data_IF_519027531490
#
_entry.id   IF_519027531490
#
_cell.length_a   1.000
_cell.length_b   1.000
_cell.length_c   1.000
_cell.angle_alpha   90.00
_cell.angle_beta   90.00
_cell.angle_gamma   90.00
#
_symmetry.space_group_name_H-M   'P 1'
#
loop_
_entity.id
_entity.type
_entity.pdbx_description
1 polymer ?
#
# COMPACT_ATOMS: atom_id res chain seq x y z
N UNK A 1 0.07 6.26 20.76
CA UNK A 1 -1.19 5.82 21.43
C UNK A 1 -1.22 6.53 22.76
N UNK A 2 -3.23 7.42 23.56
CA UNK A 2 -2.87 7.66 24.88
C UNK A 2 -3.97 6.75 25.10
N UNK A 3 -3.73 5.57 25.93
CA UNK A 3 -4.95 4.99 26.79
C UNK A 3 -4.90 5.38 28.45
N UNK A 4 -5.94 5.64 29.19
CA UNK A 4 -6.08 6.35 30.49
C UNK A 4 -6.44 4.85 31.22
N UNK A 5 -7.27 4.08 31.04
CA UNK A 5 -7.85 3.23 31.94
C UNK A 5 -8.22 1.77 31.32
N UNK A 6 -7.70 0.39 31.74
CA UNK A 6 -8.34 -1.00 31.65
C UNK A 6 -9.46 -0.89 32.81
N UNK A 7 -10.94 -1.56 31.91
CA UNK A 7 -11.86 -1.74 32.27
C UNK A 7 -11.86 -2.23 34.02
N UNK A 8 -12.46 -1.38 34.97
CA UNK A 8 -12.72 -1.50 36.44
C UNK A 8 -11.12 -1.77 37.26
N UNK A 9 -10.19 -0.61 36.59
CA UNK A 9 -9.06 -0.20 37.62
C UNK A 9 -8.10 0.53 37.13
N UNK A 10 -7.28 1.39 37.73
CA UNK A 10 -6.57 2.46 37.21
C UNK A 10 -5.21 2.31 36.57
N UNK A 11 -5.00 0.77 36.37
CA UNK A 11 -4.43 1.04 35.68
C UNK A 11 -4.59 0.84 34.02
N UNK A 12 -2.88 1.64 33.81
CA UNK A 12 -3.19 1.97 31.94
C UNK A 12 -2.15 0.45 31.66
N UNK A 13 -2.97 0.32 30.14
CA UNK A 13 -2.69 -1.00 29.55
C UNK A 13 -2.68 -0.18 28.34
N UNK A 14 -1.89 -0.69 27.26
CA UNK A 14 -1.71 -0.40 25.50
C UNK A 14 -1.48 -2.12 25.67
N UNK A 15 -2.92 -2.75 25.16
CA UNK A 15 -2.92 -4.01 24.51
C UNK A 15 -2.76 -4.06 22.93
N UNK A 16 -1.90 -5.55 22.49
CA UNK A 16 -1.71 -5.30 21.34
C UNK A 16 -1.08 -4.52 20.53
N UNK A 17 -0.50 -3.27 20.97
CA UNK A 17 0.20 -2.10 20.04
C UNK A 17 1.54 -2.73 19.17
N UNK A 18 1.06 -2.69 18.28
CA UNK A 18 1.85 -3.22 16.99
C UNK A 18 3.01 -1.84 16.71
N UNK A 19 4.25 -2.46 16.41
CA UNK A 19 5.27 -1.50 16.53
C UNK A 19 5.14 -1.77 14.56
N UNK A 20 5.14 -0.17 14.12
CA UNK A 20 4.83 0.19 12.60
C UNK A 20 6.29 -0.31 12.14
N UNK A 21 7.31 0.42 12.68
CA UNK A 21 9.28 0.10 12.09
C UNK A 21 9.62 -0.70 13.04
N UNK A 22 10.95 -1.33 12.60
CA UNK A 22 12.14 -1.83 13.55
C UNK A 22 12.92 -0.24 13.95
N UNK A 23 13.05 -0.13 15.63
CA UNK A 23 14.05 1.01 15.89
C UNK A 23 13.08 1.24 17.39
N UNK A 24 14.55 1.94 18.18
CA UNK A 24 13.79 2.43 19.34
C UNK A 24 12.59 3.33 19.67
N UNK A 25 11.66 2.39 20.26
CA UNK A 25 10.18 3.18 20.98
C UNK A 25 10.47 3.85 22.19
N UNK A 26 10.14 4.71 22.33
CA UNK A 26 9.89 5.43 24.03
C UNK A 26 8.07 5.35 24.44
N UNK A 27 9.07 4.92 25.95
CA UNK A 27 6.87 4.72 26.53
C UNK A 27 6.94 5.65 27.91
N UNK A 28 6.07 6.63 27.51
CA UNK A 28 6.22 7.63 28.46
C UNK A 28 4.83 7.30 29.30
N UNK A 29 5.48 6.68 30.71
CA UNK A 29 4.48 6.76 31.79
C UNK A 29 4.09 7.94 32.68
N UNK A 30 2.78 8.53 32.67
CA UNK A 30 1.89 9.58 33.23
C UNK A 30 1.16 9.18 34.15
N UNK A 31 0.76 10.15 35.31
CA UNK A 31 -0.37 10.27 35.94
C UNK A 31 -1.63 10.80 35.22
N UNK A 32 -2.98 10.31 35.20
CA UNK A 32 -4.23 11.04 34.80
C UNK A 32 -4.03 12.72 35.08
N UNK A 33 -4.31 13.44 33.79
CA UNK A 33 -4.57 15.33 34.19
C UNK A 33 -3.10 15.67 33.50
N UNK A 34 -1.86 14.77 33.74
CA UNK A 34 -0.40 15.14 33.79
C UNK A 34 -0.33 16.28 34.88
N UNK A 35 0.32 17.35 34.43
CA UNK A 35 0.73 18.73 35.09
C UNK A 35 -0.29 18.66 36.05
N UNK A 36 -1.28 18.93 35.45
CA UNK A 36 -2.62 19.11 36.24
C UNK A 36 -3.22 18.35 37.20
N UNK A 37 -2.64 16.90 37.31
CA UNK A 37 -3.00 15.39 37.99
C UNK A 37 -2.52 15.59 39.42
N UNK A 38 -3.30 15.09 40.01
CA UNK A 38 -2.97 15.37 41.59
C UNK A 38 -2.92 13.63 42.35
N UNK A 39 -2.66 12.65 41.67
CA UNK A 39 -2.54 11.51 41.85
C UNK A 39 -0.82 10.93 41.78
N UNK A 40 0.14 10.46 42.78
CA UNK A 40 1.19 9.78 43.09
C UNK A 40 0.77 8.81 43.36
N UNK A 41 1.80 8.23 43.31
CA UNK A 41 2.32 6.77 43.79
C UNK A 41 3.60 5.69 43.27
N UNK A 42 4.09 4.77 43.44
CA UNK A 42 4.71 3.25 42.53
C UNK A 42 3.99 2.93 41.36
N UNK A 43 4.97 2.59 40.53
CA UNK A 43 4.32 1.84 39.23
C UNK A 43 5.28 0.34 39.30
N UNK A 44 4.92 -0.01 38.00
CA UNK A 44 5.43 -1.24 37.59
C UNK A 44 5.27 -1.05 35.74
N UNK A 45 6.04 -1.37 35.14
CA UNK A 45 6.02 -0.96 33.66
C UNK A 45 6.39 -2.58 32.85
N UNK A 46 5.20 -3.50 32.43
CA UNK A 46 5.70 -4.81 31.92
C UNK A 46 5.85 -4.27 30.22
N UNK A 47 6.28 -4.82 29.79
CA UNK A 47 6.55 -4.98 28.33
C UNK A 47 6.47 -7.14 28.18
N UNK A 48 5.76 -7.27 27.74
CA UNK A 48 5.24 -8.70 26.78
C UNK A 48 5.06 -8.45 25.46
N UNK A 49 6.13 -9.38 24.70
CA UNK A 49 6.00 -10.35 23.15
C UNK A 49 4.88 -10.54 23.18
N UNK A 50 3.80 -10.01 22.19
CA UNK A 50 2.34 -10.43 21.22
C UNK A 50 3.40 -12.16 20.77
N UNK A 51 2.33 -12.90 20.91
CA UNK A 51 2.67 -14.42 20.27
C UNK A 51 2.57 -13.55 18.78
N UNK A 52 3.90 -14.13 18.05
CA UNK A 52 4.20 -14.24 16.92
C UNK A 52 3.91 -14.69 16.04
N UNK A 53 3.15 -14.79 14.88
CA UNK A 53 1.95 -15.99 13.61
C UNK A 53 3.86 -16.54 13.21
N UNK A 54 3.83 -17.56 13.37
CA UNK A 54 5.04 -18.33 12.81
C UNK A 54 5.00 -19.46 11.60
N UNK A 55 5.87 -20.05 10.96
CA UNK A 55 5.17 -21.22 10.63
C UNK A 55 5.00 -22.56 10.69
N UNK A 56 4.55 -22.39 12.51
CA UNK A 56 4.03 -23.40 13.40
C UNK A 56 2.56 -23.51 13.01
N UNK A 57 2.05 -22.06 12.96
CA UNK A 57 0.84 -21.77 13.45
C UNK A 57 0.25 -22.18 11.79
N UNK A 58 0.92 -22.02 10.80
CA UNK A 58 0.74 -22.42 9.23
C UNK A 58 0.28 -23.72 9.33
N UNK A 59 1.24 -24.39 10.07
CA UNK A 59 0.97 -26.02 9.68
C UNK A 59 -0.22 -26.65 10.37
N UNK A 60 -0.04 -25.72 11.71
CA UNK A 60 -1.57 -25.85 12.26
C UNK A 60 -2.91 -25.83 11.92
N UNK A 61 -3.00 -24.85 10.96
CA UNK A 61 -4.01 -24.40 9.89
C UNK A 61 -4.22 -25.59 9.18
N UNK A 62 -3.10 -26.40 8.50
CA UNK A 62 -3.08 -27.79 7.59
C UNK A 62 -2.56 -26.49 6.39
N UNK A 63 -1.80 -25.81 6.48
CA UNK A 63 -1.22 -25.06 5.29
C UNK A 63 -0.20 -25.03 4.51
N UNK A 64 0.56 -25.26 3.81
CA UNK A 64 1.96 -25.71 3.09
C UNK A 64 2.71 -24.06 3.50
N UNK A 65 4.20 -24.48 4.57
CA UNK A 65 5.21 -23.27 4.94
C UNK A 65 5.75 -23.21 3.42
N UNK A 66 6.10 -21.76 2.55
CA UNK A 66 6.44 -21.51 2.19
C UNK A 66 8.12 -20.69 1.84
N UNK A 67 8.90 -20.68 1.11
CA UNK A 67 9.54 -19.32 1.06
C UNK A 67 9.17 -18.02 1.26
N UNK A 68 7.80 -17.97 1.10
CA UNK A 68 6.86 -17.04 1.18
C UNK A 68 5.57 -17.22 1.67
N UNK A 69 4.96 -16.63 2.80
CA UNK A 69 3.33 -17.01 3.46
C UNK A 69 2.82 -15.86 3.37
N UNK A 70 2.02 -15.49 2.67
CA UNK A 70 0.93 -14.09 2.97
C UNK A 70 -0.45 -14.69 3.13
N UNK A 71 -0.67 -14.62 4.78
CA UNK A 71 -1.66 -15.37 4.99
C UNK A 71 -2.93 -13.87 5.39
N UNK A 72 -3.99 -13.86 4.78
CA UNK A 72 -5.16 -12.18 5.33
C UNK A 72 -6.36 -13.12 5.96
N UNK A 73 -7.05 -12.80 7.14
CA UNK A 73 -8.49 -13.32 7.68
C UNK A 73 -8.61 -12.21 8.27
N UNK A 74 -10.25 -12.48 8.44
CA UNK A 74 -10.77 -10.75 8.37
C UNK A 74 -12.11 -11.78 9.37
N UNK A 75 -12.74 -11.13 9.97
CA UNK A 75 -14.08 -10.66 11.22
C UNK A 75 -15.23 -11.30 10.55
N UNK A 76 -15.81 -10.50 9.27
CA UNK A 76 -16.71 -10.87 8.91
C UNK A 76 -17.31 -11.41 7.35
N UNK A 77 -18.30 -10.90 6.92
CA UNK A 77 -18.39 -11.69 5.90
C UNK A 77 -18.17 -10.85 4.07
N UNK A 78 -17.20 -10.36 4.44
CA UNK A 78 -16.72 -9.41 3.34
C UNK A 78 -16.31 -9.88 2.41
N UNK A 79 -15.86 -9.21 1.19
CA UNK A 79 -15.10 -9.33 0.13
C UNK A 79 -13.97 -8.76 0.04
N UNK A 80 -12.92 -9.56 0.83
CA UNK A 80 -11.68 -9.02 0.79
C UNK A 80 -10.79 -9.56 -0.18
N UNK A 81 -9.99 -8.77 -1.36
CA UNK A 81 -8.92 -9.76 -1.86
C UNK A 81 -7.94 -9.40 -1.96
N UNK A 82 -7.10 -10.74 -1.71
CA UNK A 82 -5.96 -10.49 -1.59
C UNK A 82 -4.49 -10.78 -3.19
N UNK A 83 -4.24 -9.77 -3.33
CA UNK A 83 -3.08 -9.89 -4.42
C UNK A 83 -1.66 -9.53 -3.72
N UNK A 84 -1.14 -10.56 -4.13
CA UNK A 84 0.74 -10.54 -4.07
C UNK A 84 1.17 -9.95 -5.63
N UNK A 85 2.11 -9.05 -6.12
CA UNK A 85 2.95 -8.93 -7.19
C UNK A 85 3.99 -9.06 -6.98
N UNK A 86 4.73 -9.91 -7.71
CA UNK A 86 6.36 -10.40 -7.57
C UNK A 86 7.56 -9.82 -8.24
N UNK A 87 8.45 -9.63 -7.79
CA UNK A 87 9.82 -8.45 -8.32
C UNK A 87 9.58 -8.64 -9.69
N UNK A 88 8.94 -9.45 -10.88
CA UNK A 88 9.13 -9.48 -12.00
C UNK A 88 7.77 -8.79 -12.87
N UNK A 89 6.75 -8.20 -11.68
CA UNK A 89 5.16 -7.59 -11.75
C UNK A 89 3.95 -8.64 -12.08
N UNK A 90 4.46 -9.78 -12.38
CA UNK A 90 3.55 -10.65 -12.05
C UNK A 90 2.74 -10.56 -10.94
N UNK A 91 1.03 -11.29 -10.92
CA UNK A 91 0.40 -11.01 -9.47
C UNK A 91 -0.65 -12.09 -9.80
N UNK A 92 -0.29 -12.63 -7.94
CA UNK A 92 -0.91 -13.90 -7.58
C UNK A 92 -2.26 -13.11 -7.11
N UNK A 93 -3.62 -13.71 -7.82
CA UNK A 93 -4.93 -12.97 -7.41
C UNK A 93 -5.96 -14.20 -7.60
N UNK A 94 -7.36 -13.64 -7.26
CA UNK A 94 -8.55 -14.88 -7.81
C UNK A 94 -8.72 -15.21 -9.70
N UNK A 95 -8.49 -14.52 -10.14
CA UNK A 95 -8.15 -14.50 -11.54
C UNK A 95 -6.60 -14.99 -12.21
N UNK A 96 -6.02 -14.86 -11.43
CA UNK A 96 -4.69 -15.58 -11.60
C UNK A 96 -3.68 -16.27 -10.63
N UNK A 97 -4.55 -17.68 -10.27
CA UNK A 97 -3.64 -17.98 -9.03
C UNK A 97 -2.87 -18.66 -9.21
N UNK A 98 -1.84 -18.99 -9.79
CA UNK A 98 -0.58 -19.16 -10.15
C UNK A 98 -0.02 -18.44 -10.85
N UNK A 99 1.67 -17.85 -10.85
CA UNK A 99 2.40 -17.10 -11.70
C UNK A 99 3.81 -17.88 -12.06
N UNK A 100 4.21 -17.37 -12.76
CA UNK A 100 5.57 -18.06 -13.48
C UNK A 100 6.80 -18.07 -12.34
N UNK A 101 6.84 -17.55 -11.52
CA UNK A 101 7.58 -17.29 -10.34
C UNK A 101 7.34 -18.24 -9.16
N UNK A 102 6.31 -19.06 -9.33
CA UNK A 102 5.85 -20.02 -8.23
C UNK A 102 4.90 -19.70 -7.34
N UNK A 103 4.51 -18.34 -7.81
CA UNK A 103 3.72 -18.26 -6.53
C UNK A 103 2.16 -18.47 -6.69
N UNK A 104 1.55 -18.92 -5.90
CA UNK A 104 -0.11 -19.69 -5.54
C UNK A 104 -0.86 -19.25 -4.70
N UNK A 105 -2.13 -19.28 -5.11
CA UNK A 105 -3.46 -19.17 -4.39
C UNK A 105 -3.96 -20.45 -4.17
N UNK A 106 -3.83 -20.23 -2.45
CA UNK A 106 -4.76 -21.76 -2.48
C UNK A 106 -6.55 -21.42 -1.46
N UNK A 107 -6.19 -20.02 -0.89
CA UNK A 107 -7.32 -19.89 0.02
C UNK A 107 -7.60 -18.87 -0.42
N UNK A 108 -9.12 -18.19 -0.76
CA UNK A 108 -9.52 -17.43 -1.35
C UNK A 108 -11.00 -16.21 -0.79
N UNK A 109 -10.93 -16.87 0.47
CA UNK A 109 -12.02 -15.78 1.35
C UNK A 109 -13.23 -16.35 0.23
N UNK A 110 -13.92 -15.14 0.41
CA UNK A 110 -15.16 -14.75 0.35
C UNK A 110 -15.67 -14.60 -1.17
N UNK A 111 -14.41 -14.46 -2.57
CA UNK A 111 -14.77 -14.02 -3.64
C UNK A 111 -16.10 -14.23 -4.52
N UNK A 112 -16.78 -12.79 -4.71
CA UNK A 112 -18.17 -12.50 -5.30
C UNK A 112 -18.79 -12.97 -4.71
N UNK A 113 -18.70 -13.28 -3.22
CA UNK A 113 -19.62 -13.23 -2.18
C UNK A 113 -20.14 -14.44 -2.62
N UNK A 114 -20.10 -15.71 -3.59
CA UNK A 114 -20.64 -16.62 -3.60
C UNK A 114 -21.16 -17.46 -2.39
N UNK A 115 -20.10 -17.69 -1.32
CA UNK A 115 -20.35 -18.42 -0.39
C UNK A 115 -19.51 -17.35 0.73
N UNK A 116 -20.11 -16.82 1.55
CA UNK A 116 -19.77 -15.66 2.69
C UNK A 116 -19.76 -15.88 3.62
N UNK A 117 -18.26 -16.60 4.12
CA UNK A 117 -18.42 -17.10 5.58
C UNK A 117 -17.80 -16.06 6.50
N UNK A 118 -17.98 -15.89 7.77
CA UNK A 118 -18.06 -15.16 8.82
C UNK A 118 -16.84 -14.76 9.35
N UNK A 119 -15.91 -16.03 8.95
CA UNK A 119 -14.11 -15.53 9.92
C UNK A 119 -13.53 -16.15 8.62
N UNK A 120 -13.25 -15.36 7.06
CA UNK A 120 -12.81 -16.20 5.88
C UNK A 120 -10.99 -16.02 6.25
N UNK A 121 -10.44 -16.43 5.46
CA UNK A 121 -8.93 -16.84 4.75
C UNK A 121 -8.88 -16.58 3.33
N UNK A 122 -7.70 -16.26 3.02
CA UNK A 122 -7.04 -16.23 1.91
C UNK A 122 -5.43 -16.24 2.23
N UNK A 123 -4.94 -17.14 1.22
CA UNK A 123 -3.81 -17.58 1.71
C UNK A 123 -3.15 -17.70 0.18
N UNK A 124 -1.72 -16.67 -0.25
CA UNK A 124 -1.01 -16.98 -1.26
C UNK A 124 0.28 -16.97 -0.57
N UNK A 125 0.94 -17.96 -1.28
CA UNK A 125 2.64 -18.64 -1.05
C UNK A 125 3.58 -18.54 -1.90
N UNK A 126 4.87 -18.90 -1.85
CA UNK A 126 5.70 -19.31 -2.87
C UNK A 126 6.26 -20.64 -1.97
N UNK A 127 6.40 -22.00 -2.92
CA UNK A 127 6.85 -22.89 -2.18
C UNK A 127 8.74 -22.76 -2.15
N UNK A 128 8.79 -23.57 -1.09
CA UNK A 128 10.39 -24.01 -1.26
C UNK A 128 11.29 -24.13 -2.13
N UNK A 129 12.44 -23.18 -2.30
CA UNK A 129 12.90 -22.84 -3.64
C UNK A 129 12.76 -21.55 -4.58
N UNK A 130 11.58 -21.58 -4.07
CA UNK A 130 11.26 -19.97 -4.88
C UNK A 130 11.22 -18.86 -4.50
N UNK A 131 12.41 -18.66 -3.40
CA UNK A 131 12.68 -17.31 -2.85
C UNK A 131 13.19 -16.57 -4.25
N UNK A 132 12.89 -15.54 -4.70
CA UNK A 132 13.23 -14.57 -5.64
C UNK A 132 13.92 -13.25 -4.34
N UNK A 133 15.09 -13.13 -5.17
CA UNK A 133 15.88 -11.45 -4.60
C UNK A 133 14.45 -9.81 -5.39
N UNK A 134 14.35 -9.10 -4.83
CA UNK A 134 13.88 -7.98 -5.28
C UNK A 134 12.44 -7.25 -4.04
N UNK A 135 11.16 -6.87 -5.21
CA UNK A 135 10.28 -6.19 -4.26
C UNK A 135 9.48 -6.85 -4.62
N UNK A 136 8.33 -7.70 -3.23
CA UNK A 136 6.88 -7.67 -3.82
C UNK A 136 6.09 -6.48 -3.02
N UNK A 137 5.19 -6.63 -3.35
CA UNK A 137 3.91 -5.40 -2.89
C UNK A 137 3.01 -6.83 -2.69
N UNK A 138 1.98 -6.23 -1.67
CA UNK A 138 0.62 -7.30 -1.29
C UNK A 138 -0.12 -5.54 -1.36
N UNK A 139 -1.51 -6.07 -2.08
CA UNK A 139 -2.40 -5.41 -2.01
C UNK A 139 -3.59 -5.96 -0.96
N UNK A 140 -4.31 -5.44 -0.24
CA UNK A 140 -6.10 -6.21 0.35
C UNK A 140 -6.88 -4.94 -0.11
N UNK A 141 -7.72 -5.42 -1.16
CA UNK A 141 -8.90 -5.05 -1.42
C UNK A 141 -10.08 -5.29 -0.95
N UNK A 142 -10.76 -3.97 -0.41
CA UNK A 142 -12.38 -4.73 -0.17
C UNK A 142 -13.34 -3.92 -0.78
N UNK A 143 -14.02 -5.28 -1.58
CA UNK A 143 -14.44 -5.30 -2.74
C UNK A 143 -15.91 -5.18 -2.87
N UNK A 144 -16.39 -5.89 -1.44
CA UNK A 144 -18.16 -5.69 -1.51
C UNK A 144 -18.49 -6.20 0.26
N UNK A 145 -19.29 -6.04 0.62
CA UNK A 145 -19.63 -5.78 1.86
C UNK A 145 -20.60 -7.44 1.83
N UNK A 146 -20.63 -8.31 0.50
CA UNK A 146 -21.54 -9.26 0.74
C UNK A 146 -22.76 -9.68 1.51
N UNK A 147 -23.74 -8.56 1.99
CA UNK A 147 -24.95 -8.16 2.58
C UNK A 147 -24.64 -8.17 4.50
N UNK A 148 -23.08 -8.28 4.80
CA UNK A 148 -23.03 -8.18 5.93
C UNK A 148 -22.10 -6.24 6.54
N UNK A 149 -22.80 -5.52 7.01
CA UNK A 149 -22.68 -4.45 7.44
C UNK A 149 -22.07 -4.07 8.22
N UNK A 150 -21.28 -4.80 9.39
CA UNK A 150 -20.82 -5.08 10.30
C UNK A 150 -19.05 -4.39 9.97
N UNK A 151 -18.80 -3.27 10.89
CA UNK A 151 -17.07 -2.87 11.10
C UNK A 151 -16.23 -4.10 10.29
N UNK A 152 -15.54 -4.28 9.08
CA UNK A 152 -14.30 -4.64 9.19
C UNK A 152 -12.87 -4.59 9.81
N UNK A 153 -12.56 -5.88 10.17
CA UNK A 153 -11.17 -5.87 10.25
C UNK A 153 -10.34 -7.02 9.99
N UNK A 154 -9.50 -6.84 9.14
CA UNK A 154 -8.44 -8.07 8.94
C UNK A 154 -6.85 -8.17 9.61
N UNK A 155 -6.65 -9.35 9.58
CA UNK A 155 -5.31 -9.36 9.93
C UNK A 155 -4.50 -9.99 8.79
N UNK A 156 -3.27 -9.34 8.29
CA UNK A 156 -2.95 -9.40 7.22
C UNK A 156 -1.06 -10.05 7.97
N UNK A 157 -1.16 -11.02 7.50
CA UNK A 157 0.34 -11.83 8.26
C UNK A 157 1.62 -12.31 7.02
N UNK A 158 2.53 -11.92 7.05
CA UNK A 158 3.36 -12.07 6.03
C UNK A 158 4.81 -13.05 6.74
N UNK A 159 5.17 -13.94 5.99
CA UNK A 159 6.39 -14.64 6.47
C UNK A 159 7.39 -14.79 5.58
N UNK A 160 8.59 -14.89 5.68
CA UNK A 160 9.75 -14.68 4.69
C UNK A 160 10.67 -15.78 5.49
N UNK A 161 10.71 -17.32 4.95
CA UNK A 161 11.83 -18.06 5.10
C UNK A 161 11.16 -18.84 6.30
N UNK A 162 9.63 -19.29 6.78
CA UNK A 162 8.96 -19.20 7.94
C UNK A 162 9.10 -18.45 9.08
N UNK A 163 10.00 -16.86 9.11
CA UNK A 163 10.03 -16.38 9.90
C UNK A 163 9.10 -14.32 9.15
N UNK A 164 8.30 -14.45 10.93
CA UNK A 164 7.19 -13.38 11.06
C UNK A 164 8.28 -11.94 9.99
N UNK A 165 7.09 -11.41 8.81
CA UNK A 165 8.04 -10.28 8.89
C UNK A 165 7.07 -8.94 8.92
N UNK A 166 5.83 -9.21 8.54
CA UNK A 166 4.68 -8.36 8.50
C UNK A 166 3.25 -9.21 9.65
N UNK A 167 2.78 -8.24 9.76
CA UNK A 167 1.76 -8.86 10.71
C UNK A 167 -0.08 -7.44 11.03
N UNK A 168 -0.03 -6.93 9.85
CA UNK A 168 -0.69 -5.19 10.39
C UNK A 168 -2.48 -6.13 10.85
N UNK A 169 -2.82 -5.58 11.60
CA UNK A 169 -4.38 -5.28 11.94
C UNK A 169 -4.97 -4.30 11.48
N UNK A 170 -6.12 -4.40 10.15
CA UNK A 170 -6.18 -2.67 9.63
C UNK A 170 -7.94 -3.30 9.84
N UNK A 171 -8.65 -1.79 9.47
CA UNK A 171 -9.91 -1.69 9.47
C UNK A 171 -10.34 -0.99 8.03
N UNK A 172 -10.71 -1.31 6.81
CA UNK A 172 -10.86 -0.53 5.73
C UNK A 172 -12.48 -0.56 5.81
N UNK A 173 -12.63 0.49 4.84
CA UNK A 173 -13.75 0.41 4.53
C UNK A 173 -13.92 0.22 3.07
N UNK A 174 -15.53 0.25 2.14
CA UNK A 174 -15.63 -0.40 1.44
C UNK A 174 -14.51 0.17 -0.33
N UNK A 175 -14.29 -0.32 -1.12
CA UNK A 175 -13.54 0.25 -2.20
C UNK A 175 -11.45 0.32 -1.38
N UNK A 176 -11.62 0.36 -0.14
CA UNK A 176 -10.41 0.86 -0.09
C UNK A 176 -9.21 -0.32 -0.21
N UNK A 177 -8.21 0.21 -0.60
CA UNK A 177 -6.91 -0.33 -0.42
C UNK A 177 -5.43 -0.62 -0.13
N UNK A 178 -5.39 -1.07 1.11
CA UNK A 178 -4.55 -1.25 2.01
C UNK A 178 -3.16 -2.05 0.92
N UNK A 179 -2.26 -1.14 1.27
CA UNK A 179 -1.12 -2.00 0.16
C UNK A 179 0.41 -1.72 1.05
N UNK A 180 1.28 -2.81 1.33
CA UNK A 180 2.79 -2.89 1.58
C UNK A 180 2.96 -3.30 0.89
N UNK A 181 4.50 -3.09 1.23
CA UNK A 181 5.65 -3.77 0.14
C UNK A 181 6.64 -4.38 1.04
N UNK A 182 7.45 -5.62 0.62
CA UNK A 182 8.76 -5.82 0.99
C UNK A 182 10.00 -6.02 0.44
N UNK A 183 11.04 -6.10 0.98
CA UNK A 183 12.30 -6.37 -0.06
C UNK A 183 12.65 -7.74 0.60
N UNK A 184 13.12 -8.35 -0.68
CA UNK A 184 14.18 -9.63 -0.72
C UNK A 184 15.27 -9.07 -1.01
N UNK A 185 16.46 -9.36 -0.03
CA UNK A 185 17.75 -8.77 -0.64
C UNK A 185 18.35 -9.93 -1.20
N UNK A 186 19.29 -9.86 -2.04
CA UNK A 186 20.66 -10.42 -3.39
C UNK A 186 21.36 -11.83 -1.74
N UNK A 187 21.22 -11.53 -0.84
CA UNK A 187 21.70 -12.78 0.00
C UNK A 187 19.89 -13.31 0.33
N UNK A 188 19.48 -13.25 0.42
CA UNK A 188 18.20 -14.04 0.99
C UNK A 188 17.02 -13.03 2.10
N UNK A 189 18.11 -12.25 2.39
CA UNK A 189 16.88 -11.31 3.77
C UNK A 189 16.03 -10.60 3.44
N UNK A 190 15.04 -10.50 4.24
CA UNK A 190 14.12 -9.78 4.08
C UNK A 190 13.82 -8.29 4.30
N UNK A 191 13.30 -7.34 4.47
CA UNK A 191 12.92 -6.21 5.10
C UNK A 191 11.71 -5.72 4.38
N UNK A 192 10.90 -5.40 5.49
CA UNK A 192 9.53 -5.09 5.34
C UNK A 192 9.47 -3.50 4.87
N UNK A 193 8.72 -3.06 4.04
CA UNK A 193 8.33 -1.09 3.42
C UNK A 193 7.45 -1.15 4.90
N UNK A 194 6.57 0.07 4.26
CA UNK A 194 5.89 0.63 4.76
C UNK A 194 4.23 0.46 4.67
N UNK A 195 3.25 -0.03 5.24
CA UNK A 195 2.07 -0.67 4.86
C UNK A 195 1.15 0.59 5.55
N UNK A 196 0.27 0.96 4.05
CA UNK A 196 -1.20 1.78 4.37
C UNK A 196 -1.67 1.93 3.57
N UNK A 197 -3.38 2.64 3.75
CA UNK A 197 -4.36 2.80 2.63
C UNK A 197 -3.95 3.59 1.62
N UNK A 198 -4.52 3.37 0.27
CA UNK A 198 -4.06 4.42 -0.80
C UNK A 198 -5.09 5.07 -0.61
N UNK A 199 -4.09 6.65 -1.16
CA UNK A 199 -5.00 7.96 -1.17
C UNK A 199 -4.86 8.29 -2.74
N UNK A 200 -6.13 8.91 -3.39
CA UNK A 200 -6.04 9.47 -4.73
C UNK A 200 -5.55 11.19 -4.54
N UNK A 201 -4.68 11.31 -3.76
CA UNK A 201 -4.33 12.99 -4.07
C UNK A 201 -2.69 12.91 -3.59
N UNK A 202 -2.18 13.75 -3.05
CA UNK A 202 -0.86 14.59 -3.00
C UNK A 202 -1.01 14.32 -1.20
N UNK A 203 -1.55 13.96 -0.35
CA UNK A 203 -1.50 13.32 0.72
C UNK A 203 -0.47 12.57 1.25
N UNK A 204 0.55 13.01 2.35
CA UNK A 204 1.32 12.25 2.53
C UNK A 204 2.52 12.29 1.40
N UNK A 205 2.62 13.51 0.83
CA UNK A 205 3.42 13.53 -0.35
C UNK A 205 4.00 14.92 0.10
N UNK A 206 5.63 15.05 0.15
CA UNK A 206 6.07 16.60 0.44
C UNK A 206 6.50 16.75 -0.71
N UNK A 207 5.85 16.94 -1.85
CA UNK A 207 6.47 17.48 -2.94
C UNK A 207 6.90 19.51 -3.53
N UNK A 208 6.23 19.76 -1.85
CA UNK A 208 6.43 21.62 -2.23
C UNK A 208 8.06 21.68 -1.34
N UNK A 209 8.51 20.77 -1.13
CA UNK A 209 9.98 20.87 -1.08
C UNK A 209 11.26 20.27 -1.77
N UNK A 210 10.47 20.19 -2.47
CA UNK A 210 11.13 19.29 -3.88
C UNK A 210 11.24 20.57 -4.92
N UNK A 211 12.49 21.01 -5.64
CA UNK A 211 12.84 21.84 -6.78
C UNK A 211 12.08 21.20 -7.55
N UNK A 212 11.04 21.74 -8.80
CA UNK A 212 10.46 21.27 -9.47
C UNK A 212 10.86 21.18 -10.81
N UNK A 213 11.28 20.05 -11.96
CA UNK A 213 11.85 20.23 -13.48
C UNK A 213 10.63 21.19 -14.19
N UNK A 214 11.49 21.94 -14.61
CA UNK A 214 10.48 22.92 -15.78
C UNK A 214 10.54 21.89 -16.91
N UNK A 215 9.38 21.51 -17.60
CA UNK A 215 9.09 20.79 -19.11
C UNK A 215 8.08 22.00 -19.68
N UNK A 216 8.43 21.50 -20.99
CA UNK A 216 7.38 22.27 -22.21
C UNK A 216 7.00 21.07 -23.09
N UNK A 217 5.17 21.66 -23.40
CA UNK A 217 4.44 20.92 -24.21
C UNK A 217 5.01 20.00 -25.36
N UNK A 218 4.28 18.88 -25.57
CA UNK A 218 4.83 17.81 -26.93
C UNK A 218 6.82 17.65 -26.62
N UNK A 219 7.10 18.07 -25.66
CA UNK A 219 8.75 17.44 -25.56
C UNK A 219 8.57 16.53 -24.23
N UNK A 220 8.94 15.25 -24.51
CA UNK A 220 9.02 14.27 -23.09
C UNK A 220 10.25 14.28 -21.72
N UNK A 221 9.83 13.94 -20.70
CA UNK A 221 11.06 14.06 -20.12
C UNK A 221 10.79 12.71 -19.15
N UNK A 222 11.67 12.02 -18.96
CA UNK A 222 12.05 10.95 -18.59
C UNK A 222 12.97 10.95 -16.74
N UNK A 223 12.32 10.38 -16.12
CA UNK A 223 12.96 10.17 -14.91
C UNK A 223 12.65 8.53 -14.17
N UNK A 224 12.47 8.00 -12.76
CA UNK A 224 13.29 7.00 -11.96
C UNK A 224 12.40 6.47 -10.88
N UNK A 225 11.18 6.07 -10.97
CA UNK A 225 10.81 5.91 -9.23
C UNK A 225 11.93 4.77 -8.77
N UNK A 226 12.18 4.69 -8.07
CA UNK A 226 13.03 4.00 -6.76
C UNK A 226 12.41 3.36 -5.75
N UNK A 227 13.17 2.50 -4.53
CA UNK A 227 12.64 2.29 -3.57
C UNK A 227 12.75 3.33 -2.37
N UNK A 228 13.62 4.54 -2.80
CA UNK A 228 14.04 5.66 -1.95
C UNK A 228 13.24 6.86 -2.62
N UNK A 229 13.26 7.03 -4.15
CA UNK A 229 12.33 7.98 -4.86
C UNK A 229 11.41 7.27 -4.75
N UNK A 230 10.08 8.07 -4.20
CA UNK A 230 8.98 7.97 -4.12
C UNK A 230 7.93 8.66 -5.16
N UNK A 231 8.53 9.68 -5.74
CA UNK A 231 7.95 10.66 -6.62
C UNK A 231 9.06 11.32 -6.98
N UNK A 232 8.80 12.31 -7.93
CA UNK A 232 9.68 13.47 -8.89
C UNK A 232 8.33 14.42 -8.99
N UNK A 233 8.94 15.74 -9.48
CA UNK A 233 8.24 16.84 -9.42
C UNK A 233 8.57 17.21 -10.29
N UNK A 234 7.05 18.01 -11.42
CA UNK A 234 7.46 18.54 -12.84
C UNK A 234 6.22 20.06 -12.53
N UNK A 235 7.05 21.34 -13.70
CA UNK A 235 6.12 22.24 -13.50
C UNK A 235 6.12 22.39 -15.42
N UNK A 236 4.46 23.02 -15.51
CA UNK A 236 4.48 23.66 -16.79
C UNK A 236 3.69 24.53 -17.04
N UNK A 237 3.75 26.04 -17.57
CA UNK A 237 3.37 27.22 -17.89
C UNK A 237 1.85 26.82 -18.64
N UNK A 238 0.24 26.87 -17.95
CA UNK A 238 -0.95 26.61 -18.73
C UNK A 238 -1.23 27.73 -18.60
N UNK A 239 -2.49 27.73 -19.53
CA UNK A 239 -3.22 29.14 -19.16
C UNK A 239 -5.03 28.65 -19.15
N UNK A 240 -5.45 29.27 -18.25
CA UNK A 240 -7.01 29.19 -18.59
C UNK A 240 -8.07 28.91 -19.45
N UNK A 241 -8.75 27.63 -19.52
CA UNK A 241 -9.57 27.62 -20.64
C UNK A 241 -8.64 26.44 -21.71
N UNK A 242 -7.23 26.36 -21.61
CA UNK A 242 -6.52 25.52 -22.54
C UNK A 242 -6.68 23.99 -22.28
N UNK A 243 -6.79 23.11 -23.09
CA UNK A 243 -7.01 21.66 -22.54
C UNK A 243 -5.76 21.14 -23.03
N UNK A 244 -4.96 20.49 -22.36
CA UNK A 244 -3.87 19.31 -22.43
C UNK A 244 -4.40 17.98 -21.89
N UNK A 245 -2.86 17.06 -21.95
CA UNK A 245 -3.36 15.85 -22.05
C UNK A 245 -2.00 15.18 -21.28
N UNK A 246 -2.05 14.69 -20.56
CA UNK A 246 -0.78 14.64 -19.61
C UNK A 246 -0.52 13.16 -19.03
N UNK A 247 0.39 12.35 -19.94
CA UNK A 247 1.05 11.19 -20.13
C UNK A 247 1.84 10.41 -19.20
N UNK A 248 2.30 9.54 -18.10
CA UNK A 248 2.80 8.83 -17.38
C UNK A 248 3.08 7.35 -18.10
N UNK A 249 4.06 7.16 -19.01
CA UNK A 249 4.37 5.49 -19.47
C UNK A 249 5.57 5.07 -18.95
N UNK A 250 5.77 3.62 -17.99
CA UNK A 250 6.59 2.90 -17.42
C UNK A 250 7.44 2.54 -18.93
N UNK A 251 9.05 2.47 -18.88
CA UNK A 251 9.95 2.17 -19.75
C UNK A 251 10.06 1.00 -19.13
N UNK A 252 10.47 1.06 -17.92
CA UNK A 252 10.84 -0.36 -17.53
C UNK A 252 11.01 -1.52 -15.96
N UNK A 253 11.13 -2.53 -15.85
CA UNK A 253 10.92 -2.96 -14.30
C UNK A 253 9.08 -3.28 -14.27
N UNK A 254 8.51 -2.76 -13.06
CA UNK A 254 7.25 -3.24 -12.34
C UNK A 254 6.34 -2.21 -12.49
N UNK A 255 6.99 -0.56 -12.69
CA UNK A 255 6.39 0.25 -12.50
C UNK A 255 4.87 0.34 -12.96
N UNK A 256 3.80 0.65 -11.94
CA UNK A 256 2.83 0.93 -11.60
C UNK A 256 2.62 2.33 -11.41
N UNK A 257 2.55 3.50 -12.51
CA UNK A 257 2.69 4.36 -12.60
C UNK A 257 1.58 5.31 -11.95
N UNK A 258 1.50 6.81 -11.17
CA UNK A 258 0.62 7.72 -10.52
C UNK A 258 0.65 9.15 -11.23
N UNK A 259 -0.15 9.99 -11.10
CA UNK A 259 0.08 11.37 -11.92
C UNK A 259 -1.01 11.92 -11.10
N UNK A 260 -0.43 13.45 -10.26
CA UNK A 260 -0.98 14.27 -9.81
C UNK A 260 -0.78 15.37 -10.25
N UNK A 261 -2.22 16.38 -10.35
CA UNK A 261 -2.08 17.43 -11.51
C UNK A 261 -2.28 18.94 -10.06
N UNK A 262 -1.08 19.83 -9.77
CA UNK A 262 -1.86 20.53 -8.82
C UNK A 262 -1.59 22.17 -9.44
N UNK A 263 -2.93 22.77 -9.36
CA UNK A 263 -3.47 23.62 -9.84
C UNK A 263 -2.12 25.07 -9.64
N UNK A 264 -2.36 26.47 -10.09
CA UNK A 264 -1.58 27.42 -9.65
C UNK A 264 -1.88 27.86 -7.86
N UNK A 265 -2.88 27.77 -7.81
CA UNK A 265 -3.70 27.74 -6.04
C UNK A 265 -3.20 26.71 -5.38
N UNK A 266 -2.50 25.61 -5.49
CA UNK A 266 -1.97 24.77 -4.90
C UNK A 266 -3.16 23.38 -4.31
N UNK A 267 -4.28 23.63 -5.31
CA UNK A 267 -4.85 22.65 -5.28
C UNK A 267 -5.11 21.18 -6.09
N UNK A 268 -5.36 20.18 -5.81
CA UNK A 268 -5.37 19.08 -6.73
C UNK A 268 -6.35 19.22 -7.90
N UNK A 269 -6.15 18.83 -9.15
CA UNK A 269 -7.17 18.95 -9.97
C UNK A 269 -7.49 18.11 -10.93
N UNK A 270 -6.79 16.72 -10.69
CA UNK A 270 -6.77 15.65 -11.86
C UNK A 270 -6.04 14.90 -10.88
N UNK A 271 -6.15 13.90 -10.90
CA UNK A 271 -4.96 12.51 -10.85
C UNK A 271 -5.85 11.31 -11.56
N UNK A 272 -4.54 9.80 -12.22
CA UNK A 272 -5.01 9.05 -12.62
C UNK A 272 -3.80 8.06 -12.64
N UNK A 273 -3.77 7.16 -11.93
CA UNK A 273 -3.07 5.57 -11.99
C UNK A 273 -3.24 4.55 -13.20
N UNK A 274 -4.46 3.90 -13.48
CA UNK A 274 -4.99 3.35 -14.92
C UNK A 274 -5.33 4.12 -16.13
N UNK A 275 -4.51 4.04 -16.97
CA UNK A 275 -5.02 5.26 -18.03
C UNK A 275 -6.37 3.90 -18.92
N UNK A 276 -7.46 4.59 -19.46
CA UNK A 276 -8.51 3.96 -19.87
C UNK A 276 -7.56 3.62 -20.96
N UNK A 277 -7.76 1.67 -21.37
CA UNK A 277 -7.15 1.11 -22.52
C UNK A 277 -7.65 1.96 -23.69
N UNK A 278 -8.92 2.22 -23.89
CA UNK A 278 -9.40 2.70 -24.63
C UNK A 278 -8.94 4.10 -25.43
N UNK A 279 -8.26 4.59 -24.51
CA UNK A 279 -7.52 6.18 -24.69
C UNK A 279 -6.09 5.99 -24.62
N UNK A 280 -5.74 4.98 -24.04
CA UNK A 280 -4.49 4.02 -24.00
C UNK A 280 -3.92 3.43 -25.09
N UNK A 281 -4.74 3.28 -25.73
CA UNK A 281 -4.39 2.28 -27.31
C UNK A 281 -4.02 0.95 -27.03
N UNK A 282 -4.44 0.03 -25.63
CA UNK A 282 -3.78 -1.14 -25.65
C UNK A 282 -5.25 -2.02 -25.08
N UNK A 283 -4.77 -3.45 -25.62
CA UNK A 283 -6.09 -4.38 -25.56
C UNK A 283 -6.07 -4.70 -24.22
N UNK A 284 -6.38 -4.10 -23.58
CA UNK A 284 -6.31 -4.83 -21.61
C UNK A 284 -5.89 -3.49 -20.44
N UNK A 285 -6.41 -3.46 -19.63
CA UNK A 285 -5.75 -2.79 -18.13
C UNK A 285 -4.24 -2.36 -18.54
N UNK A 286 -4.08 -1.20 -18.40
CA UNK A 286 -2.42 -0.65 -18.15
C UNK A 286 -2.18 -0.02 -16.97
N UNK A 287 -0.96 -0.17 -16.74
CA UNK A 287 -0.40 0.44 -15.48
C UNK A 287 0.10 1.71 -15.72
N UNK A 288 -0.25 2.18 -16.71
CA UNK A 288 0.47 3.61 -17.14
C UNK A 288 -1.09 4.33 -16.90
N UNK A 289 -0.56 5.89 -16.39
CA UNK A 289 -1.42 6.79 -16.05
C UNK A 289 -1.10 8.27 -17.34
N UNK A 290 -2.91 8.63 -17.34
CA UNK A 290 -3.49 9.54 -18.53
C UNK A 290 -4.39 10.46 -18.26
N UNK A 291 -4.04 11.72 -17.29
CA UNK A 291 -4.71 12.41 -17.68
C UNK A 291 -5.54 13.32 -18.95
N UNK A 292 -6.68 12.41 -19.50
CA UNK A 292 -6.61 12.87 -21.11
C UNK A 292 -7.65 14.11 -21.30
N UNK A 293 -7.11 15.06 -22.15
CA UNK A 293 -8.25 16.38 -22.60
C UNK A 293 -8.73 17.16 -21.24
N UNK A 294 -8.00 17.30 -20.03
CA UNK A 294 -8.12 18.06 -19.10
C UNK A 294 -8.11 19.73 -19.52
N UNK A 295 -9.06 20.32 -19.41
CA UNK A 295 -9.01 22.02 -19.38
C UNK A 295 -9.16 22.70 -18.28
N UNK A 296 -7.53 23.44 -18.21
CA UNK A 296 -7.33 24.07 -17.74
C UNK A 296 -8.06 25.08 -17.07
N UNK A 297 -8.29 25.51 -15.51
CA UNK A 297 -9.28 26.73 -14.92
C UNK A 297 -8.12 27.60 -14.75
N UNK A 298 -7.21 27.90 -14.52
CA UNK A 298 -6.19 29.00 -13.99
C UNK A 298 -5.05 28.94 -14.81
N UNK A 299 -5.20 30.23 -15.04
CA UNK A 299 -3.74 30.32 -15.92
C UNK A 299 -2.34 31.21 -14.54
N UNK A 300 -1.33 29.96 -15.14
CA UNK A 300 0.00 30.12 -14.35
C UNK A 300 0.55 28.75 -14.18
N UNK A 301 1.68 28.71 -13.43
CA UNK A 301 2.52 27.10 -12.63
C UNK A 301 1.63 26.17 -12.87
N UNK A 302 1.54 25.02 -13.35
CA UNK A 302 1.06 23.74 -12.90
C UNK A 302 2.03 23.27 -12.53
N UNK A 303 1.83 21.93 -11.45
CA UNK A 303 3.38 20.96 -10.51
C UNK A 303 2.29 19.85 -11.14
N UNK A 304 2.88 19.24 -11.56
CA UNK A 304 2.65 17.58 -12.22
C UNK A 304 3.62 16.65 -10.80
N UNK A 305 3.06 15.59 -10.35
CA UNK A 305 3.83 14.69 -9.30
C UNK A 305 3.08 13.73 -9.82
N UNK A 306 4.82 13.17 -10.36
CA UNK A 306 4.92 11.55 -11.27
C UNK A 306 5.36 10.46 -10.30
N UNK A 307 4.82 9.69 -9.75
CA UNK A 307 5.23 8.47 -8.86
C UNK A 307 4.25 7.29 -9.32
N UNK A 308 4.20 6.26 -8.02
CA UNK A 308 3.63 5.22 -8.27
C UNK A 308 2.07 4.65 -7.60
N UNK A 309 1.24 3.80 -8.01
CA UNK A 309 0.12 2.90 -7.67
C UNK A 309 0.61 2.82 -5.66
N UNK A 310 0.06 3.25 -4.97
CA UNK A 310 0.58 2.96 -2.84
C UNK A 310 1.22 4.57 -2.94
N UNK A 311 1.66 5.10 -3.50
CA UNK A 311 2.69 6.10 -3.58
C UNK A 311 4.22 5.80 -2.77
N UNK A 312 3.96 6.19 -1.32
CA UNK A 312 5.33 5.46 -0.36
C UNK A 312 4.76 4.37 0.20
N UNK A 313 4.28 3.62 0.01
CA UNK A 313 3.62 2.27 0.15
C UNK A 313 3.75 0.71 -0.45
N UNK A 314 3.53 1.80 -2.39
CA UNK A 314 3.74 1.09 -3.69
C UNK A 314 5.31 0.15 -3.36
N UNK A 315 5.38 -0.89 -3.74
CA UNK A 315 7.04 -1.58 -4.17
C UNK A 315 7.04 -1.51 -5.74
N UNK A 316 6.36 -0.84 -6.53
CA UNK A 316 6.84 -1.26 -7.96
C UNK A 316 8.20 0.34 -8.24
N UNK A 317 8.71 -0.10 -9.20
CA UNK A 317 9.72 1.05 -9.60
C UNK A 317 10.27 0.54 -10.62
N UNK A 318 11.09 1.80 -11.27
CA UNK A 318 11.12 1.89 -12.80
C UNK A 318 11.37 3.21 -13.22
N UNK A 319 11.98 3.05 -14.81
CA UNK A 319 12.00 4.60 -15.07
C UNK A 319 10.51 4.68 -16.15
N UNK A 320 10.63 6.01 -16.16
CA UNK A 320 9.37 6.50 -16.64
C UNK A 320 9.48 7.37 -17.85
N UNK A 321 8.28 7.80 -19.00
CA UNK A 321 8.34 9.34 -19.79
C UNK A 321 7.16 9.54 -19.23
N UNK A 322 7.01 10.82 -18.69
CA UNK A 322 6.27 11.88 -18.65
C UNK A 322 6.04 13.02 -19.79
N UNK A 323 4.79 13.37 -20.63
CA UNK A 323 4.73 14.32 -20.92
C UNK A 323 3.31 14.94 -21.55
N UNK A 324 3.75 16.64 -21.42
CA UNK A 324 2.41 16.95 -21.68
C UNK A 324 1.94 17.64 -23.00
N UNK A 325 1.20 17.09 -23.47
CA UNK A 325 0.02 17.74 -24.66
C UNK A 325 -0.48 19.29 -24.28
N UNK A 326 -0.84 20.06 -25.41
CA UNK A 326 -1.49 20.82 -25.55
C UNK A 326 -1.69 21.76 -26.64
#
# INVERSE_FOLDING_TARGET
QVVDDAAGTTNSIINNLRLPNSGQYYVIATRYGKELGGTEGEYTLTLASGVQFTSTDLTALNLPVGDISVLLTWNNSTDLQLLVRDPVGDSVYDDAAQINSGGQLLLNGNVQCVRAEGTPTSYIYWPQGFLRAGIYEVDVWFQSICNDATAVEFTLTILVNGQPLVQEVRRPTLDQHFVVNFTVGPDGQPSAGQGGFVVDNATGIDYTSEVPVAITFNTPATGTIAPDNAFDVYTFDGSAGQTVTISMNAISQTLDTKLLLIAPSGIQVAENDDADPLLANTNGRTTNSLIASYTLQETGPYTIIATRYGIQFGGTIGAYRVLVEG
#
